data_IF_172830009168
#
_entry.id   IF_172830009168
#
_cell.length_a   1.000
_cell.length_b   1.000
_cell.length_c   1.000
_cell.angle_alpha   90.00
_cell.angle_beta   90.00
_cell.angle_gamma   90.00
#
_symmetry.space_group_name_H-M   'P 1'
#
loop_
_entity.id
_entity.type
_entity.pdbx_description
1 polymer ?
#
# COMPACT_ATOMS: atom_id res chain seq x y z
N UNK A 1 -15.62 -4.87 18.24
CA UNK A 1 -14.54 -4.74 18.75
C UNK A 1 -13.37 -5.41 19.06
N UNK A 2 -13.94 -6.80 19.91
CA UNK A 2 -12.66 -7.85 20.19
C UNK A 2 -11.22 -7.95 19.42
N UNK A 3 -11.84 -8.12 18.21
CA UNK A 3 -10.53 -8.17 16.62
C UNK A 3 -10.01 -6.97 16.60
N UNK A 4 -10.34 -6.14 16.12
CA UNK A 4 -9.28 -4.47 15.94
C UNK A 4 -8.84 -4.40 16.99
N UNK A 5 -9.06 -4.54 18.56
CA UNK A 5 -8.36 -4.44 19.66
C UNK A 5 -7.02 -5.77 19.67
N UNK A 6 -7.49 -6.83 19.66
CA UNK A 6 -5.90 -7.55 19.24
C UNK A 6 -4.98 -7.35 18.45
N UNK A 7 -5.33 -6.64 16.92
CA UNK A 7 -4.53 -6.47 15.86
C UNK A 7 -3.77 -4.63 16.53
N UNK A 8 -4.58 -4.10 17.18
CA UNK A 8 -4.36 -2.55 17.55
C UNK A 8 -3.38 -3.10 19.29
N UNK A 9 -3.24 -4.26 19.74
CA UNK A 9 -2.52 -4.41 20.83
C UNK A 9 -0.63 -5.45 19.92
N UNK A 10 -1.02 -6.33 19.18
CA UNK A 10 0.10 -6.56 18.22
C UNK A 10 0.56 -4.81 17.82
N UNK A 11 -0.06 -4.40 16.74
CA UNK A 11 0.81 -2.88 16.52
C UNK A 11 1.47 -2.22 17.31
N UNK A 12 0.54 -2.33 18.52
CA UNK A 12 1.07 -1.09 19.77
C UNK A 12 2.33 -1.54 20.39
N UNK A 13 2.59 -2.93 20.64
CA UNK A 13 4.05 -3.36 20.97
C UNK A 13 4.85 -3.56 20.56
N UNK A 14 4.76 -3.46 18.90
CA UNK A 14 5.95 -3.56 17.59
C UNK A 14 6.67 -2.31 17.49
N UNK A 15 5.11 -1.24 17.72
CA UNK A 15 5.83 0.16 17.48
C UNK A 15 6.24 0.71 18.64
N UNK A 16 5.96 0.47 19.56
CA UNK A 16 6.78 0.91 20.96
C UNK A 16 8.03 -0.17 20.95
N UNK A 17 8.51 -1.22 20.55
CA UNK A 17 9.86 -1.96 20.00
C UNK A 17 10.32 -0.61 18.88
N UNK A 18 9.78 -0.75 18.41
CA UNK A 18 10.23 -0.09 17.02
C UNK A 18 10.93 1.06 17.17
N UNK A 19 10.46 2.30 18.11
CA UNK A 19 10.85 3.31 18.47
C UNK A 19 11.35 3.76 19.13
N UNK A 20 12.26 2.09 20.10
CA UNK A 20 13.25 2.23 20.85
C UNK A 20 14.37 1.33 20.03
N UNK A 21 14.39 1.51 18.90
CA UNK A 21 15.21 0.87 18.00
C UNK A 21 15.11 -0.27 17.92
N UNK A 22 14.38 -0.94 18.67
CA UNK A 22 14.00 -2.43 17.82
C UNK A 22 12.69 -3.30 16.82
N UNK A 23 13.09 -3.46 16.05
CA UNK A 23 12.14 -3.69 14.59
C UNK A 23 11.79 -5.18 14.75
N UNK A 24 12.73 -5.97 15.63
CA UNK A 24 12.62 -7.41 15.26
C UNK A 24 10.70 -8.17 15.46
N UNK A 25 10.00 -7.24 16.32
CA UNK A 25 9.04 -7.71 16.57
C UNK A 25 7.98 -7.74 15.54
N UNK A 26 8.28 -6.75 14.31
CA UNK A 26 7.61 -7.32 12.75
C UNK A 26 8.34 -8.53 11.92
N UNK A 27 9.96 -9.06 12.52
CA UNK A 27 10.07 -9.84 11.84
C UNK A 27 10.04 -10.96 12.28
N UNK A 28 9.40 -11.11 14.40
CA UNK A 28 8.84 -12.22 14.78
C UNK A 28 7.31 -12.45 13.77
N UNK A 29 6.66 -11.68 13.94
CA UNK A 29 4.76 -11.56 13.27
C UNK A 29 5.09 -11.91 11.74
N UNK A 30 6.25 -11.64 10.82
CA UNK A 30 6.21 -11.56 9.65
C UNK A 30 6.33 -13.36 8.97
N UNK A 31 5.03 -13.64 7.79
CA UNK A 31 4.92 -14.59 7.10
C UNK A 31 6.49 -15.13 6.05
N UNK A 32 6.29 -16.40 5.46
CA UNK A 32 6.88 -16.58 4.26
C UNK A 32 6.64 -15.81 3.08
N UNK A 33 5.57 -15.37 2.83
CA UNK A 33 5.36 -14.92 1.76
C UNK A 33 5.48 -13.05 1.79
N UNK A 34 6.06 -12.83 2.92
CA UNK A 34 5.87 -11.16 3.21
C UNK A 34 6.23 -9.86 2.26
N UNK A 35 5.63 -9.16 2.14
CA UNK A 35 5.70 -8.02 0.71
C UNK A 35 5.83 -6.74 2.04
N UNK A 36 7.30 -6.56 1.25
CA UNK A 36 7.25 -4.84 1.91
C UNK A 36 7.42 -3.92 1.50
N UNK A 37 6.81 -2.74 1.14
CA UNK A 37 6.79 -1.66 0.76
C UNK A 37 6.84 -0.23 1.68
N UNK A 38 8.09 0.51 1.42
CA UNK A 38 8.13 2.11 2.03
C UNK A 38 8.69 2.73 1.10
N UNK A 39 8.88 4.43 1.21
CA UNK A 39 9.56 5.20 0.73
C UNK A 39 10.65 5.34 0.98
N UNK A 40 11.35 4.08 1.24
CA UNK A 40 12.56 4.20 1.61
C UNK A 40 13.22 3.44 0.13
N UNK A 41 12.34 2.44 -0.18
CA UNK A 41 12.60 1.88 -1.07
C UNK A 41 12.62 1.73 -2.84
N UNK A 42 13.07 1.59 -3.71
CA UNK A 42 12.92 1.55 -4.67
C UNK A 42 12.38 0.49 -5.56
N UNK A 43 12.37 -0.56 -4.82
CA UNK A 43 11.85 -2.14 -5.24
C UNK A 43 10.79 -2.83 -3.64
N UNK A 44 9.65 -3.28 -3.57
CA UNK A 44 9.85 -4.13 -2.78
C UNK A 44 10.53 -4.82 -2.07
N UNK A 45 10.53 -4.91 -0.72
CA UNK A 45 11.14 -6.70 -0.21
C UNK A 45 10.52 -7.59 -0.02
N UNK A 46 10.59 -8.81 -0.66
CA UNK A 46 9.50 -9.81 -1.31
C UNK A 46 10.50 -11.07 -0.66
N UNK A 47 9.52 -11.62 0.37
CA UNK A 47 10.05 -12.50 1.08
C UNK A 47 10.10 -12.49 2.16
N UNK A 48 10.24 -13.53 3.20
CA UNK A 48 10.39 -13.33 5.03
C UNK A 48 12.14 -13.37 5.44
N UNK A 49 12.96 -13.59 4.54
CA UNK A 49 14.16 -13.33 4.58
C UNK A 49 15.15 -12.75 4.16
N UNK A 50 14.27 -11.79 2.88
CA UNK A 50 14.82 -10.45 2.50
C UNK A 50 14.29 -9.49 3.68
N UNK A 51 13.03 -9.33 4.12
CA UNK A 51 12.53 -8.90 4.90
C UNK A 51 12.93 -8.92 6.10
N UNK A 52 13.99 -9.99 6.84
CA UNK A 52 14.64 -10.05 8.14
C UNK A 52 15.56 -9.14 7.99
N UNK A 53 16.60 -9.32 6.72
CA UNK A 53 17.35 -8.86 6.12
C UNK A 53 17.43 -7.16 6.74
N UNK A 54 16.70 -6.99 6.02
CA UNK A 54 16.22 -5.30 5.95
C UNK A 54 15.82 -4.61 7.11
N UNK A 55 14.91 -5.12 8.07
CA UNK A 55 15.09 -4.74 9.54
C UNK A 55 15.96 -4.92 10.44
N UNK A 56 17.12 -5.91 9.99
CA UNK A 56 18.39 -5.97 10.47
C UNK A 56 19.25 -4.82 10.51
N UNK A 57 19.16 -4.02 9.55
CA UNK A 57 19.93 -2.96 8.77
C UNK A 57 19.25 -2.15 9.96
N UNK A 58 18.14 -1.95 10.36
CA UNK A 58 17.30 -1.01 10.95
C UNK A 58 17.75 -0.79 12.71
N UNK A 59 18.50 -2.39 13.38
CA UNK A 59 18.00 -2.10 14.24
C UNK A 59 19.14 -1.13 15.37
N UNK A 60 18.70 -0.51 16.66
CA UNK A 60 19.78 0.98 16.71
C UNK A 60 19.07 2.29 16.33
N UNK A 61 18.54 1.92 14.95
CA UNK A 61 18.43 3.49 13.44
C UNK A 61 17.42 4.11 13.89
N UNK A 62 16.61 3.57 14.73
CA UNK A 62 14.92 4.62 14.81
C UNK A 62 14.69 4.92 16.32
N UNK A 63 14.58 6.02 16.79
CA UNK A 63 14.12 6.70 17.85
C UNK A 63 12.98 7.82 17.57
N UNK A 64 12.22 7.48 18.62
CA UNK A 64 11.53 8.82 18.59
C UNK A 64 10.64 8.82 19.85
N UNK A 65 9.75 9.96 20.71
CA UNK A 65 9.32 9.60 21.58
C UNK A 65 7.66 9.42 21.53
N UNK A 66 7.20 10.69 20.68
CA UNK A 66 5.48 10.07 19.83
C UNK A 66 5.41 9.68 19.21
N UNK A 67 4.28 8.11 19.42
CA UNK A 67 3.57 7.15 18.72
C UNK A 67 2.23 7.17 19.20
N UNK A 68 1.58 7.63 18.01
CA UNK A 68 0.38 8.01 18.25
C UNK A 68 -0.47 7.23 16.64
N UNK A 69 -1.46 5.98 16.79
CA UNK A 69 -2.41 5.43 15.56
C UNK A 69 -3.68 6.14 15.87
N UNK A 70 -3.84 7.01 14.48
CA UNK A 70 -5.13 7.69 14.16
C UNK A 70 -5.69 7.10 13.21
N UNK A 71 -6.87 7.09 13.74
CA UNK A 71 -8.45 6.21 13.13
C UNK A 71 -7.91 4.73 12.34
N UNK A 72 -7.54 3.92 13.49
CA UNK A 72 -7.36 2.58 12.53
C UNK A 72 -8.46 1.80 12.23
N UNK A 73 -8.63 1.26 11.49
CA UNK A 73 -9.81 0.37 11.02
C UNK A 73 -9.45 -1.13 10.46
N UNK A 74 -10.38 -2.08 10.46
CA UNK A 74 -10.08 -3.48 9.99
C UNK A 74 -10.75 -3.74 9.85
N UNK A 75 -10.79 -4.59 8.29
CA UNK A 75 -11.64 -5.36 7.65
C UNK A 75 -10.98 -6.50 7.53
N UNK A 76 -11.91 -7.69 8.62
CA UNK A 76 -11.56 -8.95 8.39
C UNK A 76 -13.01 -10.01 7.66
N UNK A 77 -11.32 -10.76 6.66
CA UNK A 77 -12.21 -11.16 5.17
C UNK A 77 -12.19 -12.61 5.97
N UNK A 78 -12.04 -12.63 6.95
CA UNK A 78 -11.72 -14.75 7.65
C UNK A 78 -10.57 -15.30 7.60
N UNK A 79 -10.16 -15.49 6.17
CA UNK A 79 -8.53 -15.78 6.00
C UNK A 79 -7.40 -14.94 5.95
N UNK A 80 -7.83 -14.01 6.00
CA UNK A 80 -7.00 -12.30 5.76
C UNK A 80 -8.10 -11.53 6.71
N UNK A 81 -6.74 -10.63 6.92
CA UNK A 81 -7.20 -9.03 8.30
C UNK A 81 -6.24 -7.86 7.42
N UNK A 82 -7.23 -6.86 6.97
CA UNK A 82 -6.80 -5.75 6.44
C UNK A 82 -6.85 -4.59 7.60
N UNK A 83 -5.38 -4.52 8.46
CA UNK A 83 -5.09 -3.63 8.99
C UNK A 83 -4.90 -2.02 8.64
N UNK A 84 -5.90 -0.70 8.51
CA UNK A 84 -5.03 0.42 7.77
C UNK A 84 -5.58 1.20 9.13
N UNK A 85 -4.65 2.28 8.82
CA UNK A 85 -4.55 3.25 9.96
C UNK A 85 -3.45 4.46 9.36
N UNK A 86 -3.89 6.07 9.84
CA UNK A 86 -2.41 7.03 9.86
C UNK A 86 -1.40 6.58 11.20
N UNK A 87 -0.34 7.02 11.03
CA UNK A 87 0.48 6.75 12.24
C UNK A 87 1.14 8.10 12.51
N UNK A 88 1.07 8.82 13.67
CA UNK A 88 1.93 9.83 13.83
C UNK A 88 3.37 9.31 14.88
N UNK A 89 4.69 9.43 13.96
CA UNK A 89 6.03 9.61 14.92
C UNK A 89 6.46 11.26 14.72
N UNK A 90 6.72 11.45 16.42
CA UNK A 90 7.31 12.82 16.39
C UNK A 90 8.54 12.71 17.39
N UNK A 91 9.79 13.64 17.18
CA UNK A 91 10.31 13.85 17.76
C UNK A 91 10.17 15.14 18.74
N UNK A 92 10.29 14.71 20.52
CA UNK A 92 9.86 15.91 21.06
C UNK A 92 11.16 16.76 22.15
N UNK A 93 11.24 17.38 21.81
CA UNK A 93 12.05 18.40 22.60
C UNK A 93 12.13 18.33 24.05
N UNK A 94 13.03 19.08 24.46
CA UNK A 94 13.19 18.78 26.09
C UNK A 94 12.20 20.05 26.94
N UNK A 95 11.73 20.84 25.91
CA UNK A 95 10.67 21.54 26.62
C UNK A 95 8.83 21.62 26.02
N UNK A 96 8.89 20.05 25.54
CA UNK A 96 7.99 19.11 24.97
C UNK A 96 7.05 20.36 23.66
N UNK A 97 8.11 20.73 23.04
CA UNK A 97 7.63 20.83 21.51
C UNK A 97 8.29 20.24 20.71
N UNK A 98 7.33 19.85 19.52
CA UNK A 98 7.37 18.49 18.69
C UNK A 98 8.47 19.31 17.59
N UNK A 99 9.96 18.91 17.45
CA UNK A 99 10.75 19.02 16.56
C UNK A 99 10.76 18.65 14.97
N UNK A 100 10.30 17.06 14.70
CA UNK A 100 10.10 16.97 13.55
C UNK A 100 9.09 15.51 13.89
N UNK A 101 7.43 15.83 13.01
CA UNK A 101 6.91 15.06 12.91
C UNK A 101 6.39 14.25 11.55
N UNK A 102 6.41 12.97 11.45
CA UNK A 102 6.01 12.29 10.48
C UNK A 102 4.78 11.94 10.61
N UNK A 103 3.85 11.76 9.26
CA UNK A 103 2.76 11.09 9.28
C UNK A 103 2.63 10.32 8.38
N UNK A 104 2.45 8.73 9.10
CA UNK A 104 2.33 7.96 7.76
C UNK A 104 1.16 7.16 7.80
N UNK A 105 0.75 6.98 6.23
CA UNK A 105 -0.02 5.79 5.83
C UNK A 105 -0.11 4.70 5.86
N UNK A 106 -0.51 4.10 6.20
CA UNK A 106 -0.25 2.57 6.91
C UNK A 106 -1.10 1.24 6.05
N UNK A 107 -1.28 0.49 5.73
CA UNK A 107 -1.64 -0.89 5.48
C UNK A 107 -1.25 -2.11 5.59
N UNK A 108 -1.45 -2.71 6.45
CA UNK A 108 -1.22 -3.98 6.87
C UNK A 108 -2.14 -5.03 6.53
N UNK A 109 -1.77 -6.24 5.64
CA UNK A 109 -2.14 -7.85 6.03
C UNK A 109 -1.58 -8.53 6.61
N UNK A 110 -2.56 -9.03 7.27
CA UNK A 110 -2.34 -10.50 8.38
C UNK A 110 -3.17 -11.73 7.72
N UNK A 111 -2.51 -12.78 7.75
CA UNK A 111 -3.09 -13.93 7.27
C UNK A 111 -3.01 -14.69 8.27
N UNK A 112 -4.29 -15.86 8.71
CA UNK A 112 -3.91 -16.79 9.79
C UNK A 112 -3.52 -18.12 9.49
N UNK A 113 -2.40 -18.50 10.15
CA UNK A 113 -1.66 -19.27 10.02
C UNK A 113 -1.20 -20.39 11.23
N UNK A 114 -2.08 -22.02 11.08
CA UNK A 114 -2.08 -22.59 12.42
C UNK A 114 -2.04 -21.87 13.70
N UNK A 115 -3.41 -21.10 14.41
CA UNK A 115 -3.97 -20.57 15.09
C UNK A 115 -2.96 -19.02 15.19
N UNK A 116 -2.31 -18.48 14.59
CA UNK A 116 -1.45 -17.34 15.01
C UNK A 116 -2.00 -16.43 13.64
N UNK A 117 -1.78 -14.82 13.60
CA UNK A 117 -1.95 -13.84 12.67
C UNK A 117 -0.67 -13.63 12.50
N UNK A 118 -0.27 -13.97 11.07
CA UNK A 118 1.05 -13.83 10.45
C UNK A 118 1.11 -12.28 9.66
N UNK A 119 2.16 -11.47 9.81
CA UNK A 119 2.07 -10.40 8.96
C UNK A 119 2.66 -10.53 7.06
N UNK A 120 1.72 -10.49 6.51
CA UNK A 120 1.94 -10.95 5.00
C UNK A 120 2.47 -9.47 4.06
N UNK A 121 1.85 -8.69 4.52
CA UNK A 121 1.58 -7.06 3.63
C UNK A 121 1.91 -6.14 3.91
N UNK A 122 2.79 -5.73 3.83
CA UNK A 122 2.98 -3.44 4.32
C UNK A 122 3.27 -3.44 3.61
N UNK A 123 2.39 -2.06 3.87
CA UNK A 123 2.47 -0.59 2.87
C UNK A 123 2.44 0.70 3.27
N UNK A 124 3.72 1.17 3.55
CA UNK A 124 3.71 2.06 4.55
C UNK A 124 4.25 3.42 3.14
N UNK A 125 3.54 4.19 3.31
CA UNK A 125 4.05 5.95 2.81
C UNK A 125 3.63 6.72 3.67
N UNK A 126 4.47 8.22 3.34
CA UNK A 126 4.09 9.37 4.23
C UNK A 126 2.88 9.83 3.39
N UNK A 127 1.54 10.44 4.17
CA UNK A 127 0.78 10.87 3.84
C UNK A 127 0.95 12.11 3.24
N UNK A 128 0.48 12.40 2.32
CA UNK A 128 0.68 13.85 1.07
C UNK A 128 2.11 13.97 0.99
N UNK A 129 2.80 12.54 0.97
CA UNK A 129 3.71 12.89 -0.27
C UNK A 129 4.21 13.52 -1.13
N UNK A 130 4.98 13.87 -1.74
CA UNK A 130 5.72 14.61 -2.69
C UNK A 130 5.96 13.58 -3.49
N UNK A 131 6.36 13.95 -5.47
CA UNK A 131 6.89 13.08 -6.01
C UNK A 131 8.36 13.65 -5.74
N UNK A 132 9.26 12.90 -5.74
CA UNK A 132 10.99 12.92 -5.50
C UNK A 132 11.30 13.20 -7.15
N UNK A 133 12.25 14.56 -7.44
CA UNK A 133 12.66 15.09 -8.40
C UNK A 133 13.16 13.79 -9.39
N UNK A 134 13.49 12.71 -8.99
CA UNK A 134 14.00 12.16 -10.09
C UNK A 134 14.46 10.54 -9.17
N UNK A 135 14.18 9.69 -9.83
CA UNK A 135 13.93 8.40 -9.08
C UNK A 135 14.57 7.11 -9.91
N UNK A 136 15.55 6.41 -9.70
CA UNK A 136 15.80 5.32 -10.36
C UNK A 136 15.33 4.24 -9.68
N UNK A 137 14.66 3.37 -10.84
CA UNK A 137 13.98 2.00 -10.57
C UNK A 137 14.15 0.98 -11.34
N UNK A 138 14.85 0.07 -10.38
CA UNK A 138 14.81 -1.12 -11.38
C UNK A 138 13.85 -1.89 -11.84
N UNK A 139 14.19 -2.19 -13.45
CA UNK A 139 12.79 -3.08 -14.01
C UNK A 139 13.83 -4.66 -14.45
N UNK A 140 12.47 -5.56 -14.38
CA UNK A 140 13.24 -6.64 -14.48
C UNK A 140 13.15 -6.91 -15.71
N UNK A 141 13.19 -7.11 -16.82
CA UNK A 141 13.24 -7.51 -18.12
C UNK A 141 13.14 -8.67 -18.42
N UNK A 142 11.66 -9.34 -18.62
CA UNK A 142 11.73 -11.03 -18.80
C UNK A 142 11.65 -10.95 -19.89
N UNK A 143 11.98 -11.98 -20.75
CA UNK A 143 12.53 -12.25 -22.36
C UNK A 143 11.44 -13.77 -22.68
N UNK A 144 11.40 -14.40 -21.42
CA UNK A 144 10.29 -15.74 -21.19
C UNK A 144 8.90 -15.14 -21.33
N UNK A 145 8.10 -15.64 -22.65
CA UNK A 145 6.39 -15.18 -21.70
C UNK A 145 6.18 -15.44 -20.71
N UNK A 146 5.79 -14.58 -19.92
CA UNK A 146 5.63 -14.78 -18.48
C UNK A 146 3.93 -15.55 -18.30
N UNK A 147 3.98 -16.78 -17.73
CA UNK A 147 3.34 -17.19 -17.35
C UNK A 147 1.94 -16.46 -16.35
N UNK A 148 0.99 -15.08 -16.92
CA UNK A 148 0.30 -14.58 -16.32
C UNK A 148 -0.76 -15.59 -15.28
N UNK A 149 -1.25 -16.61 -15.73
CA UNK A 149 -2.46 -17.35 -15.53
C UNK A 149 -2.24 -17.13 -14.06
N UNK A 150 -1.52 -16.95 -13.09
CA UNK A 150 -1.66 -16.56 -11.62
C UNK A 150 -2.09 -15.30 -11.51
N UNK A 151 -1.87 -14.43 -12.23
CA UNK A 151 -1.95 -12.67 -12.19
C UNK A 151 -2.97 -12.26 -13.28
N UNK A 152 -3.37 -12.58 -14.24
CA UNK A 152 -4.09 -12.41 -15.58
C UNK A 152 -5.59 -12.34 -14.98
N UNK A 153 -6.24 -12.68 -14.08
CA UNK A 153 -7.43 -12.20 -13.48
C UNK A 153 -7.44 -10.78 -12.94
N UNK A 154 -6.43 -10.28 -11.79
CA UNK A 154 -6.28 -9.20 -11.19
C UNK A 154 -5.56 -8.47 -12.36
N UNK A 155 -4.79 -8.54 -13.23
CA UNK A 155 -4.16 -7.53 -14.03
C UNK A 155 -5.17 -7.21 -15.14
N UNK A 156 -6.17 -8.25 -15.41
CA UNK A 156 -6.87 -7.32 -16.40
C UNK A 156 -8.32 -6.72 -15.61
N UNK A 157 -8.42 -6.94 -14.56
CA UNK A 157 -9.70 -5.85 -13.76
C UNK A 157 -8.68 -4.59 -13.44
N UNK A 158 -7.42 -4.70 -12.85
CA UNK A 158 -7.14 -3.02 -13.27
C UNK A 158 -6.80 -2.62 -14.67
N UNK A 159 -6.38 -3.52 -15.10
CA UNK A 159 -5.92 -3.26 -16.93
C UNK A 159 -7.38 -2.22 -17.40
N UNK A 160 -8.49 -2.75 -16.99
CA UNK A 160 -10.24 -2.49 -17.82
C UNK A 160 -10.10 -1.29 -16.56
N UNK A 161 -10.08 -1.18 -15.68
CA UNK A 161 -10.09 0.09 -14.99
C UNK A 161 -9.43 1.49 -14.95
N UNK A 162 -8.26 0.98 -15.20
CA UNK A 162 -7.35 2.44 -15.48
C UNK A 162 -7.45 2.44 -17.12
N UNK A 163 -7.55 1.95 -18.19
CA UNK A 163 -8.30 1.93 -19.60
C UNK A 163 -8.83 3.32 -19.26
N UNK A 164 -9.91 3.03 -18.52
CA UNK A 164 -10.91 4.18 -18.81
C UNK A 164 -10.26 5.38 -17.71
N UNK A 165 -9.57 5.08 -16.78
CA UNK A 165 -9.65 6.60 -16.02
C UNK A 165 -8.16 7.19 -16.66
N UNK A 166 -7.66 6.48 -17.34
CA UNK A 166 -6.19 7.10 -17.77
C UNK A 166 -7.09 8.54 -19.14
N UNK A 167 -8.04 8.15 -19.73
CA UNK A 167 -8.81 8.77 -20.39
C UNK A 167 -9.61 10.37 -19.65
N UNK A 168 -9.52 10.19 -18.37
CA UNK A 168 -10.35 10.60 -17.01
C UNK A 168 -11.94 10.23 -16.33
N UNK A 169 -11.71 8.90 -17.07
CA UNK A 169 -12.78 8.67 -16.47
C UNK A 169 -12.59 7.41 -15.51
N UNK A 170 -12.99 7.56 -14.28
CA UNK A 170 -12.60 6.92 -12.84
C UNK A 170 -13.64 5.50 -12.66
N UNK A 171 -14.95 5.84 -13.29
CA UNK A 171 -15.80 5.04 -13.10
C UNK A 171 -15.66 3.16 -13.52
N UNK A 172 -14.84 3.18 -14.31
CA UNK A 172 -14.30 1.73 -14.07
C UNK A 172 -13.73 1.09 -13.02
N UNK A 173 -12.83 2.22 -12.17
CA UNK A 173 -12.54 1.98 -10.84
C UNK A 173 -13.25 1.49 -9.62
N UNK A 174 -14.17 2.53 -9.85
CA UNK A 174 -15.63 2.51 -9.00
C UNK A 174 -16.80 1.18 -8.92
N UNK A 175 -16.82 0.81 -10.19
CA UNK A 175 -17.27 -0.46 -10.65
C UNK A 175 -17.04 -1.66 -9.88
N UNK A 176 -15.63 -1.85 -9.51
CA UNK A 176 -14.55 -3.15 -9.53
C UNK A 176 -14.65 -3.03 -7.92
N UNK A 177 -15.17 -1.70 -7.25
CA UNK A 177 -15.00 -1.48 -5.65
C UNK A 177 -16.24 -2.08 -5.11
N UNK A 178 -15.87 -2.70 -3.77
CA UNK A 178 -16.90 -2.77 -2.91
C UNK A 178 -17.75 -1.29 -2.14
N UNK A 179 -18.64 -1.53 -1.72
CA UNK A 179 -19.26 -0.61 -1.12
C UNK A 179 -18.14 0.17 0.18
N UNK A 180 -18.03 -0.94 0.81
CA UNK A 180 -17.07 -1.10 2.15
C UNK A 180 -15.34 -0.58 2.21
N UNK A 181 -15.46 -0.11 0.43
CA UNK A 181 -14.09 -0.04 0.57
C UNK A 181 -13.07 1.27 1.15
N UNK A 182 -12.41 0.89 1.48
CA UNK A 182 -10.84 1.51 1.73
C UNK A 182 -9.58 2.09 1.13
N UNK A 183 -9.32 3.50 1.53
CA UNK A 183 -8.21 4.08 0.04
C UNK A 183 -7.42 5.15 0.51
N UNK A 184 -6.50 4.69 0.22
CA UNK A 184 -5.05 5.62 0.37
C UNK A 184 -4.33 6.56 -0.87
N UNK A 185 -4.20 7.37 -0.71
CA UNK A 185 -3.57 7.97 -1.87
C UNK A 185 -2.50 9.37 -1.62
N UNK A 186 -1.63 9.65 -2.08
CA UNK A 186 -0.26 10.96 -2.21
C UNK A 186 -1.54 12.42 -1.88
N UNK A 187 -2.99 12.69 -2.59
CA UNK A 187 -3.54 13.36 -2.32
C UNK A 187 -4.52 13.79 -1.08
N UNK A 188 -4.51 13.04 -0.49
CA UNK A 188 -5.90 12.78 0.98
C UNK A 188 -4.91 13.08 1.88
N UNK A 189 -6.09 13.44 2.80
CA UNK A 189 -5.12 13.83 4.52
C UNK A 189 -5.69 12.92 5.56
N UNK A 190 -6.51 12.07 4.83
CA UNK A 190 -6.89 10.96 5.66
C UNK A 190 -7.49 9.56 4.83
N UNK A 191 -7.97 8.74 5.02
CA UNK A 191 -8.30 7.46 4.92
C UNK A 191 -9.32 7.68 4.23
N UNK A 192 -10.16 7.26 3.15
CA UNK A 192 -11.24 7.49 2.68
C UNK A 192 -11.65 6.05 2.98
N UNK A 193 -12.72 6.12 3.66
CA UNK A 193 -13.75 4.94 4.27
C UNK A 193 -15.00 5.15 3.21
N UNK A 194 -15.38 3.99 2.86
CA UNK A 194 -16.71 3.82 1.64
C UNK A 194 -16.52 4.34 0.48
N UNK A 195 -17.47 3.71 -0.46
CA UNK A 195 -16.89 3.98 -1.83
C UNK A 195 -17.55 5.45 -2.20
N UNK A 196 -18.74 5.79 -1.73
CA UNK A 196 -19.53 7.36 -2.17
C UNK A 196 -18.51 7.94 -1.57
N UNK A 197 -17.75 7.83 -0.24
CA UNK A 197 -16.66 8.88 0.09
C UNK A 197 -15.92 8.95 -1.18
N UNK A 198 -15.08 7.93 -1.66
CA UNK A 198 -14.04 7.69 -2.88
C UNK A 198 -14.43 8.20 -4.37
N UNK A 199 -15.70 7.86 -4.54
CA UNK A 199 -16.61 8.45 -5.81
C UNK A 199 -16.36 10.72 -5.45
N UNK A 200 -17.09 10.77 -4.44
CA UNK A 200 -16.91 12.35 -4.31
C UNK A 200 -15.67 12.88 -4.27
N UNK A 201 -14.57 12.70 -3.52
CA UNK A 201 -12.99 12.71 -3.45
C UNK A 201 -12.43 12.85 -5.26
N UNK A 202 -12.47 11.60 -5.34
CA UNK A 202 -11.79 11.45 -7.16
C UNK A 202 -12.52 12.37 -7.76
N UNK A 203 -13.87 12.05 -8.04
CA UNK A 203 -14.67 13.29 -9.12
C UNK A 203 -14.25 14.86 -8.47
N UNK A 204 -14.26 14.85 -7.55
CA UNK A 204 -13.94 16.51 -7.22
C UNK A 204 -12.69 17.24 -7.54
N UNK A 205 -11.48 15.88 -7.99
CA UNK A 205 -10.09 16.27 -8.61
C UNK A 205 -10.21 17.26 -9.99
N UNK A 206 -9.50 18.45 -9.52
CA UNK A 206 -9.76 19.34 -10.70
C UNK A 206 -8.38 18.85 -11.77
N UNK A 207 -7.19 18.38 -11.29
CA UNK A 207 -6.02 17.77 -11.68
C UNK A 207 -6.37 16.64 -12.67
N UNK A 208 -5.88 16.22 -14.19
CA UNK A 208 -6.89 15.54 -14.89
C UNK A 208 -5.70 14.45 -15.00
N UNK A 209 -5.97 13.15 -14.46
CA UNK A 209 -5.63 11.80 -14.06
C UNK A 209 -5.00 11.11 -15.68
N UNK A 210 -4.98 12.18 -16.67
CA UNK A 210 -4.63 11.81 -17.89
C UNK A 210 -3.69 11.19 -18.14
N UNK A 211 -3.34 9.98 -18.77
CA UNK A 211 -1.52 9.62 -19.38
C UNK A 211 -2.23 8.61 -20.58
N UNK A 212 -0.79 8.20 -21.31
CA UNK A 212 -1.09 7.88 -22.41
C UNK A 212 -0.85 6.43 -22.66
N UNK A 213 0.67 6.03 -21.84
CA UNK A 213 1.40 5.06 -21.19
C UNK A 213 0.43 4.73 -19.94
N UNK A 214 0.59 3.18 -19.75
CA UNK A 214 0.12 2.12 -18.70
C UNK A 214 0.95 1.15 -18.35
N UNK A 215 2.02 1.43 -17.52
CA UNK A 215 3.34 -0.13 -17.19
C UNK A 215 2.44 -0.99 -15.98
N UNK A 216 2.53 -1.93 -16.05
CA UNK A 216 2.29 -2.39 -14.25
C UNK A 216 3.32 -3.78 -14.31
N UNK A 217 4.54 -3.17 -13.90
CA UNK A 217 5.24 -4.16 -13.31
C UNK A 217 5.66 -4.32 -12.47
N UNK A 218 6.03 -5.78 -12.81
CA UNK A 218 6.14 -7.00 -11.72
C UNK A 218 5.02 -7.42 -10.51
N UNK A 219 4.14 -7.26 -11.65
CA UNK A 219 2.67 -7.64 -10.34
C UNK A 219 2.97 -9.20 -9.68
N UNK A 220 2.12 -9.08 -8.83
CA UNK A 220 2.13 -10.18 -7.64
C UNK A 220 0.61 -10.13 -6.82
N UNK A 221 0.56 -11.56 -7.50
CA UNK A 221 -0.64 -11.43 -6.46
C UNK A 221 -0.32 -13.15 -5.14
N UNK A 222 -0.99 -13.34 -4.52
CA UNK A 222 -1.48 -14.29 -3.60
C UNK A 222 -2.50 -14.25 -3.01
N UNK A 223 -3.54 -15.55 -3.35
CA UNK A 223 -4.34 -15.61 -3.07
C UNK A 223 -4.92 -16.40 -1.85
N UNK A 224 -5.52 -16.10 -0.61
CA UNK A 224 -5.76 -16.59 0.80
C UNK A 224 -7.22 -16.70 0.39
N UNK A 225 -7.26 -18.66 0.68
CA UNK A 225 -8.46 -18.94 0.62
C UNK A 225 -9.15 -18.71 -0.39
N UNK A 226 -10.55 -18.84 -0.14
CA UNK A 226 -11.15 -19.00 -1.73
C UNK A 226 -12.26 -17.25 -2.19
N UNK A 227 -12.10 -16.37 -0.46
CA UNK A 227 -12.22 -14.95 -0.79
C UNK A 227 -11.78 -14.37 -0.66
N UNK A 228 -10.30 -13.79 -0.71
CA UNK A 228 -9.31 -13.19 -0.37
C UNK A 228 -8.06 -12.99 -1.20
N UNK A 229 -7.94 -11.93 -1.80
CA UNK A 229 -6.46 -11.85 -2.68
C UNK A 229 -6.04 -10.27 -2.40
N UNK A 230 -4.67 -10.50 -2.51
CA UNK A 230 -3.54 -9.43 -1.86
C UNK A 230 -2.69 -9.14 -3.47
N UNK A 231 -3.04 -8.43 -4.24
CA UNK A 231 -2.45 -7.60 -5.52
C UNK A 231 -1.43 -6.73 -4.81
N UNK A 232 -0.21 -6.56 -5.50
CA UNK A 232 0.59 -5.43 -5.72
C UNK A 232 1.33 -5.74 -7.07
N UNK A 233 1.41 -4.24 -7.19
CA UNK A 233 2.32 -4.38 -8.49
C UNK A 233 3.10 -2.24 -8.59
N UNK A 234 3.97 -2.32 -9.11
CA UNK A 234 4.82 -0.83 -9.41
C UNK A 234 3.93 -0.40 -10.69
N UNK A 235 3.72 0.87 -10.85
CA UNK A 235 2.85 1.30 -11.99
C UNK A 235 2.70 2.76 -12.54
N UNK A 236 3.96 2.40 -13.76
CA UNK A 236 3.98 3.79 -14.06
C UNK A 236 2.69 4.67 -14.89
N UNK A 237 2.33 5.85 -15.13
CA UNK A 237 1.37 6.65 -15.73
C UNK A 237 2.85 7.41 -16.25
N UNK A 238 2.45 7.49 -17.77
CA UNK A 238 3.37 8.13 -18.80
C UNK A 238 2.62 9.05 -19.37
N UNK A 239 2.52 10.64 -19.49
CA UNK A 239 2.27 11.55 -20.26
C UNK A 239 3.33 11.73 -21.73
N UNK A 240 3.39 11.69 -22.74
CA UNK A 240 4.00 12.06 -23.78
C UNK A 240 3.78 13.19 -24.45
N UNK A 241 4.54 14.34 -25.00
CA UNK A 241 4.39 15.72 -25.68
C UNK A 241 4.24 14.74 -27.46
N UNK A 242 3.45 15.79 -28.31
CA UNK A 242 2.38 15.79 -29.46
C UNK A 242 3.90 14.56 -30.36
N UNK A 243 5.05 15.01 -30.41
CA UNK A 243 5.86 14.12 -30.59
C UNK A 243 6.45 12.82 -30.20
N UNK A 244 6.03 12.52 -29.21
CA UNK A 244 6.08 10.95 -28.90
C UNK A 244 7.30 11.05 -27.85
N UNK A 245 8.02 12.00 -27.20
CA UNK A 245 8.51 11.84 -26.25
C UNK A 245 8.21 12.13 -24.68
N UNK A 246 8.68 11.76 -23.48
CA UNK A 246 7.89 11.81 -22.60
C UNK A 246 8.26 12.96 -21.93
N UNK A 247 6.98 13.33 -21.52
CA UNK A 247 6.40 14.55 -20.61
C UNK A 247 6.91 14.62 -19.51
N UNK A 248 6.55 13.11 -18.85
CA UNK A 248 6.08 12.66 -17.24
C UNK A 248 5.83 11.65 -17.26
N UNK A 249 6.45 11.04 -16.36
CA UNK A 249 6.64 9.90 -15.97
C UNK A 249 6.26 9.96 -14.37
N UNK A 250 5.45 9.21 -13.57
CA UNK A 250 5.10 8.79 -12.23
C UNK A 250 4.85 7.03 -12.24
N UNK A 251 6.01 7.27 -11.20
CA UNK A 251 5.76 5.82 -10.28
C UNK A 251 5.52 5.73 -9.68
N UNK A 252 4.48 4.65 -9.10
CA UNK A 252 3.53 4.51 -8.42
C UNK A 252 4.02 2.68 -7.88
N UNK A 253 3.88 2.78 -5.96
CA UNK A 253 3.27 1.37 -5.96
C UNK A 253 1.79 1.45 -5.80
N UNK A 254 1.73 0.53 -5.97
CA UNK A 254 -0.36 -0.08 -5.98
C UNK A 254 -0.16 -1.36 -5.21
N UNK A 255 -1.08 -0.88 -3.96
CA UNK A 255 -1.59 -2.05 -3.15
C UNK A 255 -3.13 -2.71 -3.67
N UNK A 256 -3.60 -3.62 -3.58
CA UNK A 256 -5.06 -3.56 -3.80
C UNK A 256 -5.52 -5.20 -3.54
N UNK A 257 -6.26 -4.58 -2.51
CA UNK A 257 -7.11 -6.08 -1.59
C UNK A 257 -8.24 -6.42 -2.40
N UNK A 258 -8.44 -7.64 -2.51
CA UNK A 258 -9.82 -8.18 -3.19
C UNK A 258 -10.68 -8.62 -2.32
N UNK A 259 -12.09 -8.79 -1.94
CA UNK A 259 -12.81 -9.68 -1.68
C UNK A 259 -13.84 -10.52 -2.89
N UNK A 260 -13.77 -11.84 -2.95
CA UNK A 260 -14.70 -12.74 -3.21
C UNK A 260 -16.18 -12.07 -3.27
N UNK A 261 -17.07 -11.60 -4.26
CA UNK A 261 -18.50 -11.49 -3.95
C UNK A 261 -19.06 -12.61 -5.04
N UNK A 262 -20.73 -12.04 -4.83
CA UNK A 262 -21.46 -12.95 -5.93
C UNK A 262 -21.22 -12.39 -7.14
N UNK A 263 -20.81 -11.42 -7.26
CA UNK A 263 -20.68 -10.47 -8.71
C UNK A 263 -19.39 -10.83 -9.31
N UNK A 264 -18.39 -11.76 -8.29
CA UNK A 264 -16.88 -11.94 -8.80
C UNK A 264 -15.91 -10.99 -7.95
N UNK A 265 -14.96 -11.18 -8.40
CA UNK A 265 -14.04 -10.09 -6.89
C UNK A 265 -14.22 -8.61 -7.26
N UNK A 266 -14.47 -7.89 -5.53
CA UNK A 266 -14.32 -6.46 -5.52
C UNK A 266 -13.00 -5.96 -4.66
N UNK A 267 -12.78 -4.76 -5.29
CA UNK A 267 -11.95 -4.17 -4.27
C UNK A 267 -12.58 -3.67 -2.89
N UNK A 268 -11.41 -4.23 -1.38
CA UNK A 268 -11.81 -3.60 -0.26
C UNK A 268 -11.02 -2.91 0.26
N UNK A 269 -9.85 -2.81 -0.30
CA UNK A 269 -8.84 -1.86 0.06
C UNK A 269 -8.15 -1.45 -0.77
N UNK A 270 -7.23 -0.22 -1.34
CA UNK A 270 -6.30 0.26 -2.11
C UNK A 270 -5.35 1.51 -1.30
N UNK A 271 -4.08 0.99 -1.42
CA UNK A 271 -3.27 2.17 -1.01
C UNK A 271 -2.36 2.22 -2.35
N UNK A 272 -2.01 3.88 -2.56
CA UNK A 272 -1.59 4.22 -4.19
C UNK A 272 -0.35 5.11 -3.18
N UNK A 273 1.03 4.93 -3.62
CA UNK A 273 2.25 5.56 -3.03
C UNK A 273 2.85 6.10 -4.51
N UNK A 274 4.04 6.93 -3.89
CA UNK A 274 4.81 7.13 -5.27
C UNK A 274 5.90 6.42 -5.07
N UNK A 275 6.51 5.90 -5.76
CA UNK A 275 7.87 5.20 -5.38
C UNK A 275 9.05 6.46 -4.97
N UNK A 276 9.62 5.72 -3.91
CA UNK A 276 10.58 6.82 -3.36
C UNK A 276 9.84 8.46 -3.01
N UNK A 277 8.26 8.15 -2.61
CA UNK A 277 7.83 9.59 -2.23
C UNK A 277 8.26 10.12 -1.21
N UNK A 278 8.59 11.74 -1.03
CA UNK A 278 9.18 12.48 0.01
C UNK A 278 8.03 13.31 0.58
N UNK A 279 8.40 13.13 2.49
CA UNK A 279 7.83 14.30 2.93
C UNK A 279 7.98 15.78 2.65
#
# INVERSE_FOLDING_TARGET
>A
MAMLETFMALETEAMEAWRKGNPFKYWEMSHENMLYIDPGLTNPVVGQVPYHKFLGQLAGSIHYEVSEFINPALCDLGDIAILSYQYLSAVQEVDRTLDRTTLWDVTHVYARSENCWQLVHSHRSFTKQRLPDKVEVTIPIRFEELDYDETREWINLETAAMKRWRKGDPTGFFAICAEDVRYFDPFVKHRIDGLECLKKEILGRTFHTRFDVMEFIDPRVVIYGQKAAVLFYRFFSTTLHPNGSVRLRIPWNCSVIYRRSREGWKVVHTHRSYINGRQ
#
